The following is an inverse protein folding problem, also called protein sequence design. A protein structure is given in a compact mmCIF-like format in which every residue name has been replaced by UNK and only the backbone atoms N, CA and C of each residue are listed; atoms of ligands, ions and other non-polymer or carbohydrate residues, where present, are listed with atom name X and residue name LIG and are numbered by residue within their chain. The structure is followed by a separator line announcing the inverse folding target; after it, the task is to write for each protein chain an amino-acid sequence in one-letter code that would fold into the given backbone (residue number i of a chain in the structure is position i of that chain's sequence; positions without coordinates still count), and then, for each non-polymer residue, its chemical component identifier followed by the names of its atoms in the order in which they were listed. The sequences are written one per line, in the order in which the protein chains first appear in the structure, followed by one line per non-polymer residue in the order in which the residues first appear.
data_IF_419524652555
#
_entry.id   IF_419524652555
#
_cell.length_a   1.000
_cell.length_b   1.000
_cell.length_c   1.000
_cell.angle_alpha   90.00
_cell.angle_beta   90.00
_cell.angle_gamma   90.00
#
_symmetry.space_group_name_H-M   'P 1'
#
loop_
_entity.id
_entity.type
_entity.pdbx_description
1 polymer ?
#
# COMPACT_ATOMS: atom_id res chain seq x y z
N UNK A 1 71.49 22.78 -21.20
CA UNK A 1 70.69 21.39 -21.60
C UNK A 1 70.23 21.37 -20.04
N UNK A 2 70.41 21.64 -18.93
CA UNK A 2 69.61 21.29 -18.02
C UNK A 2 68.40 22.26 -18.21
N UNK A 3 67.89 23.22 -18.31
CA UNK A 3 66.31 24.06 -18.38
C UNK A 3 65.64 23.33 -19.31
N UNK A 4 66.27 22.25 -20.41
CA UNK A 4 64.80 21.43 -21.74
C UNK A 4 64.65 20.30 -20.55
N UNK A 5 65.56 19.41 -20.17
CA UNK A 5 65.39 18.15 -18.74
C UNK A 5 64.73 18.77 -17.98
N UNK A 6 63.92 19.75 -16.92
CA UNK A 6 63.01 20.43 -16.34
C UNK A 6 62.16 20.50 -17.05
N UNK A 7 61.83 21.15 -18.28
CA UNK A 7 60.59 21.50 -18.75
C UNK A 7 60.38 19.53 -19.13
N UNK A 8 60.92 18.72 -19.78
CA UNK A 8 60.52 17.53 -19.65
C UNK A 8 59.94 17.00 -19.04
N UNK A 9 60.86 16.95 -17.22
CA UNK A 9 60.11 16.23 -16.27
C UNK A 9 58.95 17.21 -15.61
N UNK A 10 58.45 18.57 -16.16
CA UNK A 10 57.34 18.78 -15.92
C UNK A 10 56.33 18.39 -16.79
N UNK A 11 56.26 18.46 -18.07
CA UNK A 11 55.64 18.00 -18.87
C UNK A 11 55.09 16.40 -18.38
N UNK A 12 56.19 15.45 -18.34
CA UNK A 12 55.24 14.41 -17.66
C UNK A 12 54.42 14.11 -16.29
N UNK A 13 54.77 15.55 -15.56
CA UNK A 13 54.42 14.94 -14.07
C UNK A 13 52.72 15.82 -14.51
N UNK A 14 53.48 16.90 -15.40
CA UNK A 14 52.07 17.06 -15.82
C UNK A 14 50.52 16.21 -16.59
N UNK A 15 51.33 15.54 -17.32
CA UNK A 15 51.19 14.09 -18.41
C UNK A 15 50.40 12.84 -17.30
N UNK A 16 51.21 12.81 -16.07
CA UNK A 16 50.98 12.09 -15.07
C UNK A 16 49.29 12.35 -14.30
N UNK A 17 49.56 13.98 -13.44
CA UNK A 17 48.47 14.17 -12.60
C UNK A 17 47.46 14.40 -13.87
N UNK A 18 47.36 14.48 -15.11
CA UNK A 18 46.30 14.83 -15.97
C UNK A 18 45.47 13.02 -16.32
N UNK A 19 46.48 12.28 -16.07
CA UNK A 19 46.31 10.81 -16.28
C UNK A 19 45.90 10.18 -15.03
N UNK A 20 46.23 10.52 -13.87
CA UNK A 20 45.84 10.20 -12.88
C UNK A 20 44.25 11.08 -11.84
N UNK A 21 44.03 11.82 -12.84
CA UNK A 21 43.00 13.10 -12.32
C UNK A 21 42.16 12.85 -13.13
N UNK A 22 41.79 12.25 -14.19
CA UNK A 22 40.99 12.40 -15.38
C UNK A 22 40.84 10.57 -15.25
N UNK A 23 41.46 9.83 -15.45
CA UNK A 23 40.82 8.14 -15.52
C UNK A 23 40.30 7.36 -15.00
N UNK A 24 39.53 8.15 -13.84
CA UNK A 24 38.66 7.76 -12.64
C UNK A 24 37.20 8.08 -13.09
N UNK A 25 37.10 8.93 -13.74
CA UNK A 25 35.83 9.52 -14.28
C UNK A 25 35.23 8.52 -15.32
N UNK A 26 35.75 7.69 -16.05
CA UNK A 26 35.30 6.91 -16.73
C UNK A 26 34.88 5.77 -16.25
N UNK A 27 32.94 5.83 -16.59
CA UNK A 27 32.20 4.82 -15.78
C UNK A 27 32.03 4.86 -14.55
N UNK A 28 31.84 5.77 -13.78
CA UNK A 28 30.70 5.45 -12.91
C UNK A 28 29.44 5.62 -13.55
N UNK A 29 28.76 4.98 -14.13
CA UNK A 29 27.50 5.12 -14.40
C UNK A 29 27.18 4.41 -12.92
N UNK A 30 26.06 5.36 -12.27
CA UNK A 30 25.06 4.81 -11.33
C UNK A 30 24.48 3.78 -11.45
N UNK A 31 25.32 2.36 -11.39
CA UNK A 31 24.48 1.13 -11.19
C UNK A 31 23.18 1.64 -10.11
N UNK A 32 22.26 1.55 -10.48
CA UNK A 32 20.55 1.64 -9.74
C UNK A 32 20.78 0.64 -8.40
N UNK A 33 20.65 0.96 -7.66
CA UNK A 33 20.54 -0.37 -6.57
C UNK A 33 20.16 -1.48 -7.05
N UNK A 34 21.01 -2.15 -6.12
CA UNK A 34 21.24 -3.41 -6.53
C UNK A 34 19.96 -4.03 -6.26
N UNK A 35 18.59 -4.56 -7.31
CA UNK A 35 17.32 -4.99 -6.82
C UNK A 35 17.64 -6.42 -7.15
N UNK A 36 18.09 -7.37 -5.63
CA UNK A 36 17.84 -8.55 -5.42
C UNK A 36 16.14 -8.56 -5.60
N UNK A 37 15.30 -10.06 -6.31
CA UNK A 37 14.27 -10.05 -5.81
C UNK A 37 14.49 -11.79 -5.64
N UNK A 38 13.24 -12.67 -5.01
CA UNK A 38 13.10 -13.91 -4.45
C UNK A 38 11.82 -14.20 -5.18
N UNK A 39 12.08 -15.86 -5.49
CA UNK A 39 10.72 -16.61 -5.16
C UNK A 39 9.81 -16.94 -4.94
N UNK A 40 9.61 -16.58 -3.77
CA UNK A 40 8.64 -16.37 -2.72
C UNK A 40 6.98 -16.43 -3.58
N UNK A 41 5.82 -17.60 -3.83
CA UNK A 41 4.51 -17.38 -3.76
C UNK A 41 4.07 -17.62 -2.72
N UNK A 42 2.96 -16.47 -2.96
CA UNK A 42 1.67 -16.30 -1.71
C UNK A 42 0.66 -16.84 -2.07
N UNK A 43 -0.47 -17.90 -2.05
CA UNK A 43 -1.29 -17.95 -1.97
C UNK A 43 -2.01 -18.39 -1.20
N UNK A 44 -3.47 -17.46 -0.73
CA UNK A 44 -4.31 -17.28 -0.24
C UNK A 44 -5.40 -19.18 0.66
N UNK A 45 -5.71 -19.05 1.84
CA UNK A 45 -6.39 -20.24 1.85
C UNK A 45 -7.25 -19.97 3.19
N UNK A 46 -8.00 -20.92 3.44
CA UNK A 46 -8.61 -21.03 4.63
C UNK A 46 -8.44 -22.55 5.53
N UNK A 47 -7.37 -23.64 5.10
CA UNK A 47 -7.37 -24.56 5.55
C UNK A 47 -6.51 -24.19 6.71
N UNK A 48 -6.99 -24.95 7.92
CA UNK A 48 -6.13 -24.59 9.18
C UNK A 48 -5.34 -25.47 9.20
N UNK A 49 -3.92 -25.02 9.66
CA UNK A 49 -2.80 -25.81 9.91
C UNK A 49 -2.18 -26.11 8.12
N UNK A 50 -2.63 -26.02 6.89
CA UNK A 50 -1.59 -26.24 6.20
C UNK A 50 -0.96 -25.07 5.55
N UNK A 51 0.68 -25.20 5.95
CA UNK A 51 1.69 -24.42 5.59
C UNK A 51 1.72 -24.07 4.04
N UNK A 52 1.39 -24.34 3.30
CA UNK A 52 1.18 -23.60 1.90
C UNK A 52 -0.32 -22.98 1.48
N UNK A 53 -0.77 -22.23 2.65
CA UNK A 53 -2.39 -21.60 2.24
C UNK A 53 -1.51 -20.78 3.37
N UNK A 54 -1.69 -19.18 3.20
CA UNK A 54 -1.58 -17.92 3.57
C UNK A 54 -3.35 -17.07 4.31
N UNK A 55 -3.10 -16.92 5.70
CA UNK A 55 -4.48 -16.31 6.09
C UNK A 55 -3.50 -14.89 6.10
N UNK A 56 -4.70 -13.83 5.95
CA UNK A 56 -4.89 -12.27 6.00
C UNK A 56 -5.44 -12.28 7.54
N UNK A 57 -4.35 -11.72 8.58
CA UNK A 57 -4.07 -11.30 9.80
C UNK A 57 -4.47 -10.26 10.44
N UNK A 58 -6.23 -10.00 9.99
CA UNK A 58 -6.92 -8.44 10.09
C UNK A 58 -6.53 -7.99 11.42
N UNK A 59 -5.98 -8.87 12.60
CA UNK A 59 -5.94 -8.39 13.99
C UNK A 59 -4.72 -7.23 13.67
N UNK A 60 -3.74 -7.79 13.13
CA UNK A 60 -2.36 -7.39 12.85
C UNK A 60 -2.07 -6.51 11.35
N UNK A 61 -3.28 -6.42 10.86
CA UNK A 61 -3.01 -5.16 9.20
C UNK A 61 -3.86 -4.04 9.82
N UNK A 62 -3.80 -3.12 9.14
CA UNK A 62 -4.41 -1.39 8.64
C UNK A 62 -4.88 -1.22 7.31
N UNK A 63 -5.83 -0.03 7.33
CA UNK A 63 -5.71 0.53 6.61
C UNK A 63 -6.37 1.79 6.90
N UNK A 64 -5.43 2.85 6.31
CA UNK A 64 -4.43 3.93 7.03
C UNK A 64 -5.47 5.02 5.85
N UNK A 65 -6.00 6.33 6.51
CA UNK A 65 -5.60 7.40 5.58
C UNK A 65 -4.96 8.37 6.28
N UNK A 66 -4.57 9.49 5.51
CA UNK A 66 -4.28 10.72 5.98
C UNK A 66 -4.14 12.10 5.21
N UNK A 67 -4.15 13.39 5.62
CA UNK A 67 -4.54 14.26 4.89
C UNK A 67 -4.48 15.44 5.55
N UNK A 68 -3.54 17.06 4.87
CA UNK A 68 -3.21 17.98 5.77
C UNK A 68 -4.88 18.38 6.36
N UNK A 69 -4.57 18.74 7.56
CA UNK A 69 -5.96 19.50 8.17
C UNK A 69 -5.91 20.86 7.35
N UNK A 70 -6.86 21.41 7.01
CA UNK A 70 -7.01 22.75 5.91
C UNK A 70 -6.27 22.79 5.05
N UNK A 71 -5.53 22.07 4.19
CA UNK A 71 -4.99 22.12 3.28
C UNK A 71 -3.36 22.27 3.44
N UNK A 72 -3.74 23.18 5.00
CA UNK A 72 -1.99 24.02 5.03
C UNK A 72 -1.39 23.39 6.33
N UNK A 73 -2.22 22.29 7.60
CA UNK A 73 -1.52 22.40 8.87
C UNK A 73 -0.87 21.12 9.10
N UNK A 74 -0.70 20.84 10.43
CA UNK A 74 -0.43 19.50 10.38
C UNK A 74 -1.40 18.01 9.92
N UNK A 75 -1.55 16.67 9.88
CA UNK A 75 -1.95 15.90 9.35
C UNK A 75 -3.21 15.39 10.19
N UNK A 76 -4.20 15.19 9.52
CA UNK A 76 -5.78 14.88 10.17
C UNK A 76 -4.82 13.13 9.37
N UNK A 77 -5.43 12.27 10.74
CA UNK A 77 -5.05 10.95 10.51
C UNK A 77 -6.72 9.71 10.69
N UNK A 78 -6.46 9.17 9.83
CA UNK A 78 -7.61 7.65 10.64
C UNK A 78 -7.48 6.66 10.04
N UNK A 79 -7.84 5.58 10.55
CA UNK A 79 -7.59 4.17 10.27
C UNK A 79 -9.23 3.92 9.96
N UNK A 80 -9.48 2.77 8.68
CA UNK A 80 -10.94 2.17 9.15
C UNK A 80 -10.66 0.71 10.15
N UNK A 81 -11.61 0.69 11.19
CA UNK A 81 -11.88 -0.70 12.11
C UNK A 81 -12.10 -1.91 11.39
N UNK A 82 -13.05 -1.30 9.77
CA UNK A 82 -13.29 -2.36 9.51
C UNK A 82 -13.35 -2.47 7.80
N UNK A 83 -12.25 -4.10 7.27
CA UNK A 83 -11.58 -3.63 6.03
C UNK A 83 -11.17 -5.28 5.81
N UNK A 84 -10.78 -5.33 4.26
CA UNK A 84 -10.41 -6.82 4.06
C UNK A 84 -10.31 -6.71 2.78
N UNK A 85 -9.49 -8.35 2.55
CA UNK A 85 -8.54 -9.07 1.17
C UNK A 85 -10.09 -9.80 0.35
N UNK A 86 -10.89 -9.11 0.07
CA UNK A 86 -11.98 -9.81 -0.71
C UNK A 86 -12.77 -8.60 -2.10
N UNK A 87 -12.94 -9.73 -2.98
CA UNK A 87 -13.55 -8.94 -4.05
C UNK A 87 -15.34 -8.47 -3.42
N UNK A 88 -15.79 -7.34 -3.53
CA UNK A 88 -17.06 -7.02 -3.15
C UNK A 88 -17.50 -6.82 -4.80
N UNK A 89 -18.11 -7.82 -5.41
CA UNK A 89 -19.09 -7.61 -6.41
C UNK A 89 -19.96 -7.01 -5.94
N UNK A 90 -21.28 -6.97 -7.00
CA UNK A 90 -22.29 -6.04 -6.59
C UNK A 90 -23.05 -7.08 -6.00
N UNK A 91 -23.37 -8.19 -6.02
CA UNK A 91 -24.34 -9.14 -5.55
C UNK A 91 -24.01 -9.01 -3.85
N UNK A 92 -22.06 -8.80 -3.35
CA UNK A 92 -21.73 -9.21 -1.93
C UNK A 92 -21.93 -7.50 -1.73
N UNK A 93 -22.30 -6.83 -2.16
CA UNK A 93 -22.35 -5.09 -1.65
C UNK A 93 -23.63 -5.12 -0.94
N UNK A 94 -23.69 -6.02 -0.01
CA UNK A 94 -25.27 -5.73 1.10
C UNK A 94 -25.08 -5.73 2.28
N UNK A 95 -25.53 -5.59 2.95
CA UNK A 95 -25.56 -5.63 5.06
C UNK A 95 -25.28 -6.87 5.04
N UNK A 96 -24.51 -7.17 6.37
CA UNK A 96 -24.43 -8.62 6.49
C UNK A 96 -24.27 -8.18 7.91
N UNK A 97 -25.64 -9.12 8.66
CA UNK A 97 -26.06 -9.12 10.81
C UNK A 97 -24.89 -9.82 10.97
N UNK A 98 -23.43 -9.77 11.11
CA UNK A 98 -22.57 -10.41 11.77
C UNK A 98 -21.35 -9.00 12.29
N UNK A 99 -20.67 -9.50 13.42
CA UNK A 99 -19.64 -8.81 14.33
C UNK A 99 -18.28 -9.13 13.61
N UNK A 100 -18.27 -10.15 13.15
CA UNK A 100 -17.00 -10.84 12.15
C UNK A 100 -17.21 -10.51 10.89
N UNK A 101 -15.48 -10.86 10.54
CA UNK A 101 -15.27 -10.73 8.95
C UNK A 101 -16.59 -11.19 8.09
N UNK A 102 -17.40 -10.88 7.25
CA UNK A 102 -18.30 -11.18 6.46
C UNK A 102 -18.09 -11.67 5.08
N UNK A 103 -17.11 -11.39 4.44
CA UNK A 103 -16.36 -12.32 3.48
C UNK A 103 -14.99 -13.14 3.59
N UNK A 104 -14.91 -14.30 2.38
CA UNK A 104 -13.49 -14.93 2.94
C UNK A 104 -12.89 -14.05 2.64
N UNK A 105 -11.08 -13.52 3.62
CA UNK A 105 -10.33 -12.85 2.58
C UNK A 105 -8.95 -13.41 1.94
N UNK A 106 -9.48 -14.14 0.28
CA UNK A 106 -9.07 -14.77 -0.09
C UNK A 106 -8.72 -14.45 -1.84
N UNK A 107 -8.87 -13.53 -1.40
CA UNK A 107 -9.12 -12.64 -3.27
C UNK A 107 -8.06 -11.89 -3.59
N UNK A 108 -7.03 -12.28 -3.20
CA UNK A 108 -4.85 -11.57 -3.73
C UNK A 108 -4.35 -13.35 -3.89
N UNK A 109 -3.72 -12.85 -4.79
CA UNK A 109 -2.51 -13.45 -4.83
C UNK A 109 -1.54 -12.87 -4.86
N UNK A 110 0.12 -13.50 -4.26
CA UNK A 110 1.56 -12.55 -4.56
C UNK A 110 2.59 -13.60 -5.21
N UNK A 111 2.84 -12.98 -6.37
CA UNK A 111 4.34 -13.36 -6.57
C UNK A 111 5.48 -12.78 -6.95
N UNK A 112 6.32 -12.78 -6.03
CA UNK A 112 7.67 -12.51 -6.05
C UNK A 112 8.55 -11.72 -7.46
N UNK A 113 9.04 -13.01 -8.01
CA UNK A 113 9.46 -13.03 -9.26
C UNK A 113 8.42 -12.27 -10.33
N UNK A 114 7.35 -12.74 -10.34
CA UNK A 114 6.67 -12.78 -11.54
C UNK A 114 5.27 -11.69 -11.19
N UNK A 115 4.98 -10.27 -11.05
CA UNK A 115 4.37 -9.69 -10.16
C UNK A 115 3.14 -9.37 -11.26
N UNK A 116 3.20 -9.41 -12.32
CA UNK A 116 1.86 -9.76 -13.34
C UNK A 116 1.20 -11.05 -13.07
N UNK A 117 1.49 -12.02 -12.24
CA UNK A 117 0.75 -13.20 -11.92
C UNK A 117 0.04 -12.18 -10.44
N UNK A 118 0.39 -11.36 -10.04
CA UNK A 118 -0.42 -10.98 -8.55
C UNK A 118 -1.10 -9.98 -8.60
N UNK A 119 -2.27 -10.13 -7.54
CA UNK A 119 -3.23 -9.37 -7.72
C UNK A 119 -4.05 -9.09 -6.35
N UNK A 120 -4.43 -7.99 -5.81
CA UNK A 120 -4.98 -7.81 -4.52
C UNK A 120 -6.57 -7.31 -4.97
N UNK A 121 -7.76 -7.85 -3.92
CA UNK A 121 -8.92 -6.99 -4.21
C UNK A 121 -8.96 -6.72 -2.19
N UNK A 122 -9.87 -5.33 -2.23
CA UNK A 122 -9.51 -5.36 -0.77
C UNK A 122 -11.09 -4.18 -0.61
N UNK A 123 -11.25 -3.77 0.38
CA UNK A 123 -12.81 -3.55 0.77
C UNK A 123 -12.44 -2.67 2.45
N UNK A 124 -13.01 -1.28 2.51
CA UNK A 124 -13.03 -0.87 3.50
C UNK A 124 -14.79 -0.62 3.80
N UNK A 125 -14.97 -0.21 5.27
CA UNK A 125 -16.71 0.14 5.50
C UNK A 125 -16.06 1.25 5.87
N UNK A 126 -16.59 2.43 5.43
CA UNK A 126 -16.44 4.38 5.47
C UNK A 126 -16.38 4.34 6.68
N UNK A 127 -17.55 3.97 7.65
CA UNK A 127 -18.15 4.41 8.69
C UNK A 127 -17.89 4.09 9.85
N UNK A 128 -16.75 3.11 9.68
CA UNK A 128 -15.52 2.86 10.58
C UNK A 128 -14.40 3.30 10.58
N UNK A 129 -14.32 4.44 9.68
CA UNK A 129 -12.79 5.53 10.19
C UNK A 129 -13.14 5.74 11.92
N UNK A 130 -12.15 5.72 12.09
CA UNK A 130 -11.59 6.33 13.59
C UNK A 130 -9.95 6.99 13.89
N UNK A 131 -11.23 8.02 14.06
CA UNK A 131 -9.28 9.62 13.93
C UNK A 131 -9.22 9.81 15.13
N UNK A 132 -9.41 8.54 16.63
CA UNK A 132 -9.05 9.06 17.29
C UNK A 132 -9.88 9.89 18.65
N UNK A 133 -10.68 10.61 17.71
CA UNK A 133 -11.71 11.71 18.40
C UNK A 133 -13.40 11.48 17.89
N UNK A 134 -14.21 10.73 19.03
CA UNK A 134 -15.33 10.25 19.14
C UNK A 134 -16.62 11.12 18.72
N UNK A 135 -16.03 12.59 18.78
CA UNK A 135 -17.14 13.24 18.56
C UNK A 135 -17.28 13.87 17.18
N UNK A 136 -15.72 13.78 16.27
CA UNK A 136 -15.61 13.78 15.01
C UNK A 136 -15.99 12.25 14.26
N UNK A 137 -15.55 11.18 14.95
CA UNK A 137 -16.00 10.12 14.22
C UNK A 137 -17.81 9.60 14.04
N UNK A 138 -17.96 9.99 14.75
CA UNK A 138 -19.70 9.51 15.48
C UNK A 138 -20.77 10.90 14.29
N UNK A 139 -19.81 11.95 14.09
CA UNK A 139 -20.38 13.23 13.94
C UNK A 139 -20.30 13.64 12.20
N UNK A 140 -19.35 14.68 12.25
CA UNK A 140 -18.82 15.01 11.01
C UNK A 140 -17.79 14.37 9.78
N UNK A 141 -17.50 13.13 10.74
CA UNK A 141 -16.77 12.52 9.84
C UNK A 141 -17.79 11.67 8.35
N UNK A 142 -18.62 10.95 9.42
CA UNK A 142 -19.93 10.62 8.95
C UNK A 142 -20.62 11.58 7.49
N UNK A 143 -20.70 11.97 7.74
CA UNK A 143 -21.60 13.26 6.69
C UNK A 143 -20.47 14.25 5.75
N UNK A 144 -19.12 13.72 6.40
CA UNK A 144 -18.25 14.49 5.06
C UNK A 144 -17.64 13.46 4.60
N UNK A 145 -17.40 12.20 5.22
CA UNK A 145 -17.36 11.32 3.87
C UNK A 145 -18.43 10.88 2.98
N UNK A 146 -19.97 11.20 3.22
CA UNK A 146 -21.01 10.56 2.75
C UNK A 146 -21.12 9.20 3.01
N UNK A 147 -21.41 9.17 3.78
CA UNK A 147 -21.68 7.92 4.70
C UNK A 147 -22.43 7.66 5.32
N UNK A 148 -22.97 6.71 5.94
CA UNK A 148 -24.21 6.37 6.63
C UNK A 148 -23.99 5.85 8.47
N UNK A 149 -24.56 6.50 9.29
CA UNK A 149 -24.60 6.19 10.65
C UNK A 149 -23.99 4.30 10.78
N UNK A 150 -23.31 4.03 11.90
CA UNK A 150 -23.01 2.62 12.23
C UNK A 150 -24.20 2.40 13.11
N UNK A 151 -24.65 0.56 12.22
CA UNK A 151 -25.41 0.31 12.45
C UNK A 151 -24.85 -1.20 13.74
N UNK A 152 -25.30 -0.86 14.65
CA UNK A 152 -24.40 -2.14 16.03
C UNK A 152 -24.88 -3.57 15.68
N UNK A 153 -23.83 -4.65 15.35
CA UNK A 153 -24.38 -5.90 14.96
C UNK A 153 -24.25 -6.20 13.69
N UNK A 154 -24.12 -5.27 13.04
CA UNK A 154 -24.27 -5.20 10.96
C UNK A 154 -22.61 -4.59 10.12
N UNK A 155 -22.32 -5.52 9.57
CA UNK A 155 -21.46 -5.28 8.72
C UNK A 155 -22.09 -5.15 7.33
N UNK A 156 -21.92 -3.35 7.13
CA UNK A 156 -22.66 -2.57 5.92
C UNK A 156 -21.78 -2.08 5.17
N UNK A 157 -21.44 -3.47 3.93
CA UNK A 157 -21.01 -3.26 2.75
C UNK A 157 -21.56 -2.93 1.48
N UNK A 158 -22.91 -1.73 1.58
CA UNK A 158 -23.33 -1.54 0.59
C UNK A 158 -22.82 -0.32 0.58
N UNK A 159 -22.97 0.20 -0.55
CA UNK A 159 -22.76 2.01 -0.53
C UNK A 159 -24.06 2.96 -0.13
N UNK A 160 -23.54 3.91 0.59
CA UNK A 160 -22.74 4.64 0.07
C UNK A 160 -21.33 4.49 1.32
N UNK A 161 -21.63 3.55 1.90
CA UNK A 161 -20.40 2.84 3.27
C UNK A 161 -19.63 1.86 2.85
N UNK A 162 -19.45 1.93 1.53
CA UNK A 162 -18.33 0.86 0.63
C UNK A 162 -17.73 1.46 0.16
N UNK A 163 -15.82 1.45 -0.05
CA UNK A 163 -15.04 1.77 -0.38
C UNK A 163 -14.57 0.69 -0.81
N UNK A 164 -13.65 0.04 -2.60
CA UNK A 164 -13.16 -0.87 -2.81
C UNK A 164 -11.97 -0.78 -3.90
N UNK A 165 -11.15 -1.92 -3.47
CA UNK A 165 -9.85 -1.72 -4.56
C UNK A 165 -9.59 -2.87 -5.57
N UNK A 166 -9.48 -3.00 -6.79
CA UNK A 166 -9.44 -3.99 -7.62
C UNK A 166 -8.28 -3.74 -8.31
N UNK A 167 -7.23 -4.54 -8.29
CA UNK A 167 -5.54 -4.47 -9.45
C UNK A 167 -6.01 -4.72 -10.63
N UNK A 168 -5.26 -4.26 -11.28
CA UNK A 168 -5.52 -4.29 -12.39
C UNK A 168 -3.85 -5.00 -13.24
N UNK A 169 -2.74 -4.16 -12.26
CA UNK A 169 -1.57 -4.78 -13.10
C UNK A 169 -0.60 -4.26 -11.49
N UNK A 170 0.13 -5.42 -11.63
CA UNK A 170 1.17 -5.40 -10.94
C UNK A 170 2.86 -5.31 -11.60
N UNK A 171 3.72 -4.61 -11.82
CA UNK A 171 4.86 -4.68 -12.06
C UNK A 171 6.07 -4.38 -11.32
N UNK A 172 7.48 -4.58 -11.53
CA UNK A 172 8.43 -4.42 -10.65
C UNK A 172 8.44 -2.68 -10.68
N UNK A 173 8.73 -1.79 -9.58
CA UNK A 173 9.24 -1.02 -10.19
C UNK A 173 11.12 -0.55 -10.29
N UNK A 174 11.27 -0.20 -11.13
CA UNK A 174 12.24 -0.20 -11.60
C UNK A 174 13.71 0.63 -11.06
N UNK A 175 12.52 1.20 -10.29
CA UNK A 175 13.86 2.27 -8.52
C UNK A 175 13.94 1.87 -7.77
N UNK A 176 13.45 0.74 -6.86
CA UNK A 176 13.02 0.31 -5.82
C UNK A 176 13.14 -1.34 -5.76
N UNK A 177 13.49 -2.22 -4.53
CA UNK A 177 12.92 -3.39 -4.58
C UNK A 177 11.30 -3.57 -4.54
N UNK A 178 10.57 -2.48 -4.38
CA UNK A 178 8.85 -2.54 -4.80
C UNK A 178 8.45 -2.72 -5.96
N UNK A 179 7.62 -2.62 -5.77
CA UNK A 179 6.29 -2.78 -6.80
C UNK A 179 5.37 -1.46 -7.09
N UNK A 180 5.07 -0.85 -8.58
CA UNK A 180 4.21 -0.55 -9.14
C UNK A 180 2.74 -1.34 -9.22
N UNK A 181 2.06 -0.83 -8.57
CA UNK A 181 0.37 -1.08 -8.80
C UNK A 181 -0.80 -0.23 -9.61
N UNK A 182 -1.10 -0.38 -10.78
CA UNK A 182 -2.33 0.08 -11.16
C UNK A 182 -3.92 -0.68 -10.64
N UNK A 183 -4.16 0.07 -10.13
CA UNK A 183 -5.99 -0.45 -9.56
C UNK A 183 -6.68 0.77 -10.00
N UNK A 184 -8.24 -0.19 -9.76
CA UNK A 184 -9.43 0.86 -9.64
C UNK A 184 -9.79 0.96 -8.57
N UNK A 185 -10.18 2.03 -7.90
CA UNK A 185 -10.53 2.48 -6.83
C UNK A 185 -12.05 2.74 -7.19
N UNK A 186 -13.22 2.62 -6.62
CA UNK A 186 -14.91 2.51 -6.48
C UNK A 186 -15.14 2.97 -5.24
N UNK A 187 -15.57 3.82 -5.10
CA UNK A 187 -16.15 4.49 -4.21
C UNK A 187 -17.28 5.47 -4.37
N UNK A 188 -18.60 5.74 -3.46
CA UNK A 188 -19.44 6.63 -3.91
C UNK A 188 -19.28 8.13 -3.22
N UNK A 189 -18.50 8.28 -1.76
CA UNK A 189 -18.60 9.45 -1.72
C UNK A 189 -19.89 10.46 -1.24
N UNK A 190 -19.62 11.56 -1.66
CA UNK A 190 -20.98 12.17 -1.92
C UNK A 190 -21.85 12.47 -3.04
N UNK A 191 -21.29 11.46 -3.82
CA UNK A 191 -21.91 11.35 -5.69
C UNK A 191 -23.37 10.77 -5.63
N UNK A 192 -24.24 11.18 -6.56
CA UNK A 192 -25.82 10.34 -6.59
C UNK A 192 -25.46 8.71 -6.60
N UNK A 193 -24.36 7.99 -7.41
CA UNK A 193 -23.64 6.82 -7.53
C UNK A 193 -22.26 6.75 -7.62
N UNK A 194 -21.74 5.46 -7.25
CA UNK A 194 -20.51 4.84 -6.82
C UNK A 194 -19.45 5.53 -8.18
N UNK A 195 -18.55 6.01 -7.71
CA UNK A 195 -17.66 6.06 -9.33
C UNK A 195 -16.31 5.38 -9.03
N UNK A 196 -15.74 4.99 -10.21
CA UNK A 196 -14.51 4.16 -10.44
C UNK A 196 -13.66 5.20 -11.22
N UNK A 197 -12.20 5.12 -10.32
CA UNK A 197 -10.78 6.18 -10.91
C UNK A 197 -10.26 4.85 -10.72
N UNK A 198 -8.95 4.95 -12.08
CA UNK A 198 -7.94 4.02 -12.29
C UNK A 198 -6.84 5.01 -11.35
N UNK A 199 -5.94 4.23 -10.74
CA UNK A 199 -4.96 5.48 -9.18
C UNK A 199 -4.01 4.17 -9.77
N UNK A 200 -2.25 4.89 -9.43
CA UNK A 200 -1.55 4.24 -9.01
C UNK A 200 -0.78 4.11 -7.92
N UNK A 201 -0.25 2.88 -7.61
CA UNK A 201 0.27 3.05 -5.62
C UNK A 201 1.49 2.14 -6.14
N UNK A 202 2.01 2.19 -4.97
CA UNK A 202 3.51 1.56 -4.54
C UNK A 202 3.19 0.53 -3.45
N UNK A 203 3.58 -0.83 -3.70
CA UNK A 203 3.53 -1.99 -3.17
C UNK A 203 4.90 -2.29 -2.65
N UNK A 204 5.28 -2.51 -1.34
CA UNK A 204 6.45 -3.07 -0.80
C UNK A 204 6.16 -4.49 -0.36
N UNK A 205 7.19 -5.36 -0.44
CA UNK A 205 6.72 -6.55 0.50
C UNK A 205 7.99 -6.74 1.44
N UNK A 206 7.39 -7.19 2.58
CA UNK A 206 8.42 -7.78 3.36
C UNK A 206 8.52 -9.15 3.94
N UNK A 207 9.87 -10.13 3.04
CA UNK A 207 10.09 -11.46 2.99
C UNK A 207 9.27 -11.88 3.92
N UNK A 208 9.31 -13.31 3.52
CA UNK A 208 8.85 -14.77 4.53
C UNK A 208 9.93 -14.55 5.91
N UNK A 209 9.01 -14.74 7.06
CA UNK A 209 10.35 -14.95 8.14
C UNK A 209 9.45 -15.92 9.15
N UNK A 210 10.01 -16.98 9.70
CA UNK A 210 9.85 -17.79 10.11
C UNK A 210 9.94 -17.22 11.86
N UNK A 211 9.30 -17.22 12.71
CA UNK A 211 8.70 -16.90 13.80
C UNK A 211 8.67 -17.86 14.96
N UNK A 212 8.38 -17.52 16.30
CA UNK A 212 7.93 -18.77 17.48
C UNK A 212 8.01 -17.73 18.38
N UNK A 213 6.75 -17.71 19.28
CA UNK A 213 6.71 -17.16 20.39
C UNK A 213 6.16 -17.82 21.73
N UNK A 214 7.35 -17.61 22.93
CA UNK A 214 7.29 -18.82 23.64
C UNK A 214 7.38 -20.51 23.41
N UNK A 215 6.51 -21.14 23.82
CA UNK A 215 5.87 -22.30 23.96
C UNK A 215 5.32 -22.70 22.65
N UNK A 216 4.69 -21.91 22.01
CA UNK A 216 3.85 -22.17 20.71
C UNK A 216 4.75 -22.43 19.63
N UNK A 217 4.07 -23.10 18.52
CA UNK A 217 4.71 -23.84 17.55
C UNK A 217 4.84 -22.88 16.77
N UNK A 218 6.20 -23.15 15.92
CA UNK A 218 6.74 -21.94 14.92
C UNK A 218 5.82 -21.78 13.64
N UNK A 219 5.33 -20.40 13.51
CA UNK A 219 4.68 -20.40 11.88
C UNK A 219 5.69 -19.50 11.24
N UNK A 220 5.57 -19.08 9.88
CA UNK A 220 5.80 -18.48 8.79
C UNK A 220 4.47 -17.03 9.04
N UNK A 221 5.35 -16.03 8.73
CA UNK A 221 5.09 -14.65 8.51
C UNK A 221 5.33 -13.68 7.42
N UNK A 222 4.50 -13.43 6.86
CA UNK A 222 5.29 -12.49 5.33
C UNK A 222 4.01 -10.79 5.27
N UNK A 223 4.62 -9.43 5.11
CA UNK A 223 4.43 -8.75 5.13
C UNK A 223 3.87 -7.87 3.70
N UNK A 224 3.01 -7.28 3.39
CA UNK A 224 2.33 -6.18 2.09
C UNK A 224 2.02 -4.90 2.40
N UNK A 225 2.49 -4.23 2.00
CA UNK A 225 2.34 -2.68 1.85
C UNK A 225 1.91 -1.94 0.83
N UNK A 226 0.85 -1.38 0.75
CA UNK A 226 0.34 -1.01 -0.60
C UNK A 226 -0.19 0.66 0.03
N UNK A 227 0.76 1.84 -0.77
CA UNK A 227 0.55 3.29 -0.57
C UNK A 227 0.06 3.82 -1.69
N UNK A 228 -1.16 4.45 -1.88
CA UNK A 228 -1.92 5.12 -2.92
C UNK A 228 -2.37 6.79 -2.48
N UNK A 229 -2.71 7.05 -3.21
CA UNK A 229 -3.47 8.71 -3.12
C UNK A 229 -4.64 8.87 -4.11
N UNK A 230 -5.46 9.83 -3.81
CA UNK A 230 -6.59 10.03 -4.26
C UNK A 230 -7.16 11.41 -4.37
N UNK A 231 -7.71 12.24 -5.03
CA UNK A 231 -8.34 13.32 -5.03
C UNK A 231 -10.08 13.03 -4.64
N UNK A 232 -10.07 13.82 -3.09
CA UNK A 232 -11.76 13.24 -2.66
C UNK A 232 -12.52 14.39 -3.41
N UNK A 233 -12.10 15.11 -3.98
CA UNK A 233 -13.19 15.82 -4.72
C UNK A 233 -13.59 15.09 -5.99
N UNK A 234 -12.95 14.79 -6.57
CA UNK A 234 -13.32 13.68 -7.04
C UNK A 234 -14.88 13.20 -7.30
N UNK A 235 -14.93 12.60 -5.89
CA UNK A 235 -15.83 11.94 -5.20
C UNK A 235 -17.12 12.50 -4.34
N UNK A 236 -16.80 13.84 -4.36
CA UNK A 236 -18.20 15.25 -4.63
C UNK A 236 -17.59 15.89 -2.93
N UNK A 237 -16.40 15.13 -2.39
CA UNK A 237 -16.44 15.98 -1.24
C UNK A 237 -16.42 17.05 -0.98
N UNK A 238 -16.50 18.18 -0.64
CA UNK A 238 -16.58 19.79 -0.51
C UNK A 238 -15.91 19.94 0.70
N UNK A 239 -15.86 19.22 1.54
CA UNK A 239 -15.15 19.91 3.39
C UNK A 239 -14.15 20.91 3.03
N UNK A 240 -13.82 21.81 3.49
CA UNK A 240 -12.53 22.50 3.70
C UNK A 240 -11.95 21.81 4.72
N UNK A 241 -12.00 21.58 5.60
CA UNK A 241 -11.58 20.81 6.83
C UNK A 241 -10.47 20.22 6.62
N UNK A 242 -10.57 19.46 5.10
CA UNK A 242 -9.46 18.75 4.61
C UNK A 242 -8.80 19.31 3.07
N UNK A 243 -7.42 18.99 2.94
CA UNK A 243 -6.82 18.66 1.45
C UNK A 243 -7.80 18.05 0.72
N UNK A 244 -7.38 18.15 -0.69
CA UNK A 244 -7.93 17.49 -1.88
C UNK A 244 -7.34 16.34 -1.48
N UNK A 245 -5.97 16.11 -1.79
CA UNK A 245 -5.33 14.44 -1.62
C UNK A 245 -5.49 13.90 0.03
N UNK A 246 -6.00 12.57 -0.87
CA UNK A 246 -5.85 11.79 0.53
C UNK A 246 -5.10 10.87 0.42
N UNK A 247 -4.07 10.22 0.98
CA UNK A 247 -2.84 9.21 1.07
C UNK A 247 -3.56 8.31 1.84
N UNK A 248 -3.89 7.15 1.35
CA UNK A 248 -4.00 5.67 1.58
C UNK A 248 -2.51 4.59 1.68
N UNK A 249 -2.74 4.53 3.17
CA UNK A 249 -1.87 2.84 3.42
C UNK A 249 -2.85 1.81 3.99
N UNK A 250 -2.30 0.87 3.21
CA UNK A 250 -2.67 -0.58 3.32
C UNK A 250 -1.93 -1.15 4.00
N UNK A 251 -1.62 -1.63 5.08
CA UNK A 251 -0.54 -2.82 5.96
C UNK A 251 -1.49 -4.04 5.42
N UNK A 252 -0.71 -5.13 5.09
CA UNK A 252 -1.24 -6.18 4.90
C UNK A 252 -0.33 -7.19 5.89
N UNK A 253 -0.71 -7.81 6.63
CA UNK A 253 0.14 -9.07 7.47
C UNK A 253 -0.15 -10.31 7.21
N UNK A 254 0.19 -11.14 7.27
CA UNK A 254 -0.55 -12.91 6.83
C UNK A 254 0.68 -14.00 7.69
N UNK A 255 -0.18 -15.27 7.89
CA UNK A 255 0.45 -15.80 8.45
C UNK A 255 -0.33 -17.36 8.04
N UNK A 256 0.51 -18.68 7.89
CA UNK A 256 0.63 -19.76 7.99
C UNK A 256 0.01 -20.83 8.21
N UNK A 257 0.36 -20.66 10.19
CA UNK A 257 -0.44 -21.41 10.92
C UNK A 257 -2.01 -21.20 10.62
#
# INVERSE_FOLDING_TARGET
MKSKFFAFLALIALAAVYWTCTHDDGDITPSGPKITRGTNIHLPGLTTGNPDQWKFDKSHSSALWQTKYVGASGLLTGRFNQFGLAEVTDALAIKYAVTTQPLPDTSWAFYENEPAKSYFNGYVQINTSNTGEPGRDAGCNVSGMGTVAIEAGTQNLSYPNLAKIKTKEIKFDPLSNGYIVTLDLTYQGKLAAPLTKTLIGKLTYTPKQRVQFGTAAAYDVFGLQLNFQFNCRDFGITSTSVADVIEITCNANFHNK
#
